data_IF_666701217956
#
_entry.id   IF_666701217956
#
_cell.length_a   1.000
_cell.length_b   1.000
_cell.length_c   1.000
_cell.angle_alpha   90.00
_cell.angle_beta   90.00
_cell.angle_gamma   90.00
#
_symmetry.space_group_name_H-M   'P 1'
#
loop_
_entity.id
_entity.type
_entity.pdbx_description
1 polymer ?
#
# COMPACT_ATOMS: atom_id res chain seq x y z
N UNK A 1 -20.75 -0.55 -2.74
CA UNK A 1 -20.93 0.25 -1.96
C UNK A 1 -19.34 0.98 -1.78
N UNK A 2 -18.93 1.92 -1.99
CA UNK A 2 -17.50 2.58 -1.94
C UNK A 2 -16.88 2.03 -0.52
N UNK A 3 -15.46 1.99 -0.90
CA UNK A 3 -14.63 1.33 0.07
C UNK A 3 -12.89 1.71 -0.31
N UNK A 4 -12.41 1.92 1.09
CA UNK A 4 -10.97 2.61 1.40
C UNK A 4 -10.02 1.99 1.51
N UNK A 5 -9.18 1.68 1.72
CA UNK A 5 -7.85 1.35 2.70
C UNK A 5 -7.38 2.74 3.05
N UNK A 6 -6.65 2.48 4.40
CA UNK A 6 -6.63 4.02 4.97
C UNK A 6 -5.17 3.79 5.25
N UNK A 7 -4.33 4.65 5.55
CA UNK A 7 -3.32 4.67 6.52
C UNK A 7 -3.24 6.02 7.47
N UNK A 8 -2.81 6.25 8.65
CA UNK A 8 -3.17 7.28 9.51
C UNK A 8 -1.49 7.58 10.22
N UNK A 9 -1.06 8.35 10.28
CA UNK A 9 0.17 8.59 11.05
C UNK A 9 0.08 10.27 11.17
N UNK A 10 0.16 10.17 13.11
CA UNK A 10 -0.35 11.27 13.73
C UNK A 10 0.52 11.25 14.75
N UNK A 11 1.42 12.95 15.20
CA UNK A 11 2.03 13.07 16.18
C UNK A 11 1.08 12.93 17.54
N UNK A 12 1.67 12.71 18.75
CA UNK A 12 0.87 12.78 19.82
C UNK A 12 1.98 12.64 20.93
N UNK A 13 2.06 14.15 21.18
CA UNK A 13 3.46 14.68 22.08
C UNK A 13 4.87 13.94 21.81
N UNK A 14 5.44 13.06 22.47
CA UNK A 14 6.56 11.82 22.61
C UNK A 14 6.34 10.99 21.06
N UNK A 15 5.35 10.63 20.61
CA UNK A 15 5.13 9.31 20.47
C UNK A 15 4.71 10.07 18.58
N UNK A 16 4.44 9.06 17.93
CA UNK A 16 3.67 8.79 16.55
C UNK A 16 3.44 7.91 16.51
N UNK A 17 1.61 7.52 16.78
CA UNK A 17 0.68 7.27 16.40
C UNK A 17 0.25 6.73 14.89
N UNK A 18 0.31 5.80 14.34
CA UNK A 18 -0.16 4.94 13.64
C UNK A 18 -1.33 4.32 12.98
N UNK A 19 -2.13 3.77 12.25
CA UNK A 19 -2.84 3.24 11.94
C UNK A 19 -2.89 2.72 10.40
N UNK A 20 -3.09 1.42 9.72
CA UNK A 20 -3.02 1.02 8.61
C UNK A 20 -4.38 -0.41 8.83
N UNK A 21 -4.80 -0.11 7.42
CA UNK A 21 -6.23 -0.64 7.13
C UNK A 21 -6.59 -0.87 5.88
N UNK A 22 -6.42 -2.37 5.27
CA UNK A 22 -6.36 -2.63 4.40
C UNK A 22 -4.93 -2.41 3.46
N UNK A 23 -4.63 -2.71 2.34
CA UNK A 23 -3.68 -2.85 1.59
C UNK A 23 -2.70 -1.29 0.88
N UNK A 24 -2.90 -0.49 2.41
CA UNK A 24 -1.94 1.06 2.48
C UNK A 24 -0.67 0.10 3.42
N UNK A 25 0.54 0.90 2.62
CA UNK A 25 1.92 0.40 3.36
C UNK A 25 2.68 1.44 4.22
N UNK A 26 2.49 1.62 5.37
CA UNK A 26 3.58 2.30 6.58
C UNK A 26 4.96 1.71 6.52
N UNK A 27 5.84 3.08 6.10
CA UNK A 27 7.25 2.80 6.16
C UNK A 27 7.80 3.99 7.55
N UNK A 28 8.31 3.10 8.38
CA UNK A 28 9.33 3.66 9.44
C UNK A 28 10.72 3.70 9.38
N UNK A 29 11.35 4.88 9.13
CA UNK A 29 13.01 4.45 9.05
C UNK A 29 13.39 5.46 10.47
N UNK A 30 14.08 4.05 10.74
CA UNK A 30 14.38 4.71 12.77
C UNK A 30 16.40 5.22 11.99
N UNK A 31 16.98 6.36 13.43
CA UNK A 31 17.67 6.95 12.89
C UNK A 31 19.34 6.21 12.89
N UNK A 32 19.41 4.57 12.87
CA UNK A 32 20.39 3.71 13.04
C UNK A 32 20.21 3.18 11.68
N UNK A 33 19.37 3.95 10.53
CA UNK A 33 19.23 3.16 9.13
C UNK A 33 19.09 1.60 8.94
N UNK A 34 17.86 1.26 10.29
CA UNK A 34 16.98 0.46 10.62
C UNK A 34 15.91 0.61 9.57
N UNK A 35 14.39 0.05 9.56
CA UNK A 35 13.38 0.40 9.13
C UNK A 35 12.37 -0.96 9.43
N UNK A 36 11.10 -0.57 9.41
CA UNK A 36 9.97 -1.24 9.65
C UNK A 36 8.85 -1.10 8.38
N UNK A 37 8.45 -2.03 7.64
CA UNK A 37 7.44 -1.76 7.10
C UNK A 37 6.23 -2.76 7.81
N UNK A 38 5.01 -2.07 7.37
CA UNK A 38 3.34 -2.04 8.12
C UNK A 38 2.70 -2.20 6.81
N UNK A 39 2.12 -3.55 6.56
CA UNK A 39 0.63 -3.38 5.78
C UNK A 39 -0.08 -4.27 5.97
N UNK A 40 -0.89 -4.10 6.10
CA UNK A 40 -2.51 -5.64 6.30
C UNK A 40 -2.44 -7.14 5.39
N UNK A 41 -1.98 -7.34 5.63
CA UNK A 41 -1.77 -8.75 4.71
C UNK A 41 -3.16 -9.71 4.75
N UNK A 42 -4.50 -9.23 5.43
CA UNK A 42 -5.61 -9.93 5.03
C UNK A 42 -6.00 -9.77 3.84
N UNK A 43 -6.01 -8.86 2.83
CA UNK A 43 -6.49 -7.95 1.73
C UNK A 43 -5.91 -9.49 0.82
N UNK A 44 -4.70 -9.86 0.88
CA UNK A 44 -4.23 -11.11 0.24
C UNK A 44 -4.30 -12.18 0.45
N UNK A 45 -4.38 -12.32 1.72
CA UNK A 45 -4.28 -13.57 2.53
C UNK A 45 -6.08 -14.27 2.41
N UNK A 46 -7.00 -13.64 2.21
CA UNK A 46 -8.33 -13.68 1.69
C UNK A 46 -8.77 -13.86 0.45
N UNK A 47 -7.69 -13.73 -0.51
CA UNK A 47 -8.34 -14.13 -1.86
C UNK A 47 -8.54 -15.58 -2.34
N UNK A 48 -9.00 -15.97 -3.08
CA UNK A 48 -9.30 -17.10 -3.72
C UNK A 48 -8.06 -17.08 -4.58
N UNK A 49 -7.20 -18.05 -4.49
CA UNK A 49 -5.78 -18.44 -5.52
C UNK A 49 -6.07 -18.60 -6.70
N UNK A 50 -6.98 -19.49 -7.06
CA UNK A 50 -7.46 -19.94 -7.95
C UNK A 50 -8.22 -18.65 -9.21
N UNK A 51 -9.18 -17.43 -8.43
CA UNK A 51 -10.04 -16.82 -9.30
C UNK A 51 -8.79 -16.08 -9.85
N UNK A 52 -7.78 -15.33 -8.69
CA UNK A 52 -6.42 -14.73 -8.93
C UNK A 52 -6.03 -15.14 -9.91
N UNK A 53 -4.86 -16.56 -9.94
CA UNK A 53 -4.54 -16.86 -10.99
C UNK A 53 -4.91 -16.89 -12.49
N UNK A 54 -6.20 -16.93 -12.44
CA UNK A 54 -7.11 -17.30 -13.82
C UNK A 54 -7.04 -16.00 -14.29
N UNK A 55 -6.93 -14.49 -13.73
CA UNK A 55 -7.03 -13.21 -13.81
C UNK A 55 -5.83 -12.70 -14.02
N UNK A 56 -5.09 -13.04 -13.35
CA UNK A 56 -3.54 -12.98 -13.81
C UNK A 56 -2.98 -13.40 -15.10
N UNK A 57 -3.00 -14.90 -15.27
CA UNK A 57 -3.20 -15.24 -16.63
C UNK A 57 -3.21 -14.88 -17.73
N UNK A 58 -4.17 -13.72 -17.67
CA UNK A 58 -4.49 -13.14 -19.41
C UNK A 58 -4.55 -12.05 -18.95
N UNK A 59 -4.08 -11.77 -21.15
CA UNK A 59 -3.66 -10.17 -21.22
C UNK A 59 -4.69 -9.12 -20.30
N UNK A 60 -3.94 -8.36 -20.15
CA UNK A 60 -4.76 -6.90 -19.72
C UNK A 60 -5.46 -6.55 -21.04
N UNK A 61 -6.63 -5.67 -20.35
CA UNK A 61 -7.66 -5.23 -22.00
C UNK A 61 -8.84 -6.21 -22.33
N UNK A 62 -8.20 -7.74 -22.36
CA UNK A 62 -8.92 -8.74 -23.26
C UNK A 62 -10.43 -8.52 -22.27
N UNK A 63 -11.37 -9.18 -23.13
CA UNK A 63 -12.55 -9.69 -22.67
C UNK A 63 -12.84 -10.64 -21.82
N UNK A 64 -11.85 -11.59 -21.75
CA UNK A 64 -11.79 -12.93 -20.93
C UNK A 64 -11.09 -12.16 -19.75
N UNK A 65 -9.88 -11.72 -19.58
CA UNK A 65 -9.88 -11.02 -18.41
C UNK A 65 -10.72 -9.94 -17.59
N UNK A 66 -11.31 -9.57 -18.31
CA UNK A 66 -12.39 -8.68 -17.51
C UNK A 66 -13.40 -9.23 -16.82
N UNK A 67 -14.03 -10.57 -17.53
CA UNK A 67 -14.51 -11.37 -17.05
C UNK A 67 -13.97 -11.87 -15.73
N UNK A 68 -12.68 -12.64 -15.85
CA UNK A 68 -12.71 -13.12 -14.92
C UNK A 68 -12.05 -11.92 -13.55
N UNK A 69 -11.60 -10.73 -13.76
CA UNK A 69 -11.18 -9.90 -12.60
C UNK A 69 -12.68 -9.46 -12.02
N UNK A 70 -13.61 -9.59 -13.02
CA UNK A 70 -15.45 -9.49 -12.47
C UNK A 70 -15.48 -10.60 -11.42
N UNK A 71 -15.05 -11.42 -11.87
CA UNK A 71 -15.72 -12.73 -11.15
C UNK A 71 -14.82 -12.69 -9.64
N UNK A 72 -13.54 -12.49 -10.21
CA UNK A 72 -12.89 -12.84 -8.80
C UNK A 72 -13.17 -11.29 -7.55
N UNK A 73 -13.41 -10.31 -8.36
CA UNK A 73 -14.01 -9.10 -6.90
C UNK A 73 -15.44 -9.32 -6.84
N UNK A 74 -16.37 -10.53 -7.29
CA UNK A 74 -17.30 -10.80 -6.69
C UNK A 74 -17.28 -11.58 -5.77
N UNK A 75 -16.50 -12.48 -5.71
CA UNK A 75 -15.45 -13.41 -4.95
C UNK A 75 -15.31 -12.64 -3.62
N UNK A 76 -14.09 -11.64 -3.88
CA UNK A 76 -13.73 -10.71 -2.38
C UNK A 76 -14.96 -9.75 -2.12
N UNK A 77 -15.72 -9.50 -2.79
CA UNK A 77 -16.98 -9.00 -1.90
C UNK A 77 -17.71 -9.50 -0.48
N UNK A 78 -17.47 -10.83 -0.91
CA UNK A 78 -17.60 -11.75 -0.05
C UNK A 78 -17.16 -11.92 1.32
N UNK A 79 -15.65 -11.68 1.17
CA UNK A 79 -14.52 -11.66 2.16
C UNK A 79 -14.18 -10.64 2.62
N UNK A 80 -15.05 -9.24 2.56
CA UNK A 80 -15.07 -8.02 2.93
C UNK A 80 -15.95 -7.44 3.84
N UNK A 81 -15.56 -7.32 5.08
CA UNK A 81 -15.55 -6.84 6.39
C UNK A 81 -16.45 -8.24 7.23
N UNK A 82 -15.93 -9.08 6.82
CA UNK A 82 -16.74 -9.90 7.86
C UNK A 82 -15.35 -10.56 8.48
N UNK A 83 -15.74 -11.65 9.64
CA UNK A 83 -14.69 -12.29 10.33
C UNK A 83 -14.15 -13.85 9.46
N UNK A 84 -12.71 -13.06 9.95
CA UNK A 84 -11.64 -14.40 8.92
C UNK A 84 -11.65 -13.97 7.85
N UNK A 85 -12.04 -12.74 6.91
CA UNK A 85 -12.00 -12.08 5.42
C UNK A 85 -11.25 -11.25 5.82
N UNK A 86 -11.28 -9.87 5.55
CA UNK A 86 -10.19 -8.53 5.39
C UNK A 86 -11.46 -7.47 5.38
N UNK A 87 -10.45 -6.54 5.93
CA UNK A 87 -11.29 -4.80 6.36
C UNK A 87 -10.94 -3.82 5.50
N UNK A 88 -11.81 -3.51 5.50
CA UNK A 88 -11.30 -1.65 4.62
C UNK A 88 -12.52 -0.41 5.60
N UNK A 89 -12.39 0.69 4.85
CA UNK A 89 -13.44 1.51 5.56
C UNK A 89 -14.59 1.49 4.49
N UNK A 90 -15.67 1.14 4.98
CA UNK A 90 -17.11 1.36 3.87
C UNK A 90 -18.26 1.88 5.65
N UNK A 91 -19.11 1.35 4.95
CA UNK A 91 -20.35 2.09 5.79
C UNK A 91 -20.37 1.03 6.99
N UNK A 92 -19.61 0.31 7.77
CA UNK A 92 -19.59 -0.19 9.11
C UNK A 92 -18.45 0.59 9.32
N UNK A 93 -18.41 1.22 10.56
CA UNK A 93 -17.57 1.60 11.53
C UNK A 93 -16.74 0.60 11.55
N UNK A 94 -16.86 -1.14 12.51
CA UNK A 94 -16.16 -1.62 12.76
C UNK A 94 -14.87 -2.04 12.08
N UNK A 95 -14.80 -1.87 10.48
CA UNK A 95 -13.69 -1.72 10.15
C UNK A 95 -12.62 -0.77 10.87
N UNK A 96 -12.68 0.11 11.58
CA UNK A 96 -11.58 0.80 12.18
C UNK A 96 -11.10 -0.10 13.74
N UNK A 97 -12.01 -0.84 14.08
CA UNK A 97 -11.19 -1.30 15.14
C UNK A 97 -10.29 -2.54 14.71
N UNK A 98 -10.23 -2.99 13.66
CA UNK A 98 -10.38 -3.91 12.81
C UNK A 98 -8.93 -3.28 11.94
N UNK A 99 -8.37 -2.37 12.33
CA UNK A 99 -6.84 -1.72 11.59
C UNK A 99 -5.67 -1.94 12.51
N UNK A 100 -4.71 -2.61 11.71
CA UNK A 100 -3.26 -2.77 12.74
C UNK A 100 -2.87 -1.54 12.91
N UNK A 101 -2.80 -0.77 14.24
CA UNK A 101 -2.29 0.10 14.87
C UNK A 101 -1.07 0.07 15.39
N UNK A 102 -0.04 0.84 15.93
CA UNK A 102 1.15 1.07 17.15
C UNK A 102 1.49 2.66 17.28
N UNK A 103 2.58 2.75 18.31
CA UNK A 103 3.26 3.85 18.53
C UNK A 103 4.80 3.93 18.32
N UNK A 104 5.20 5.10 17.51
CA UNK A 104 6.67 4.83 17.54
C UNK A 104 7.18 5.82 18.75
N UNK A 105 8.43 5.95 19.26
CA UNK A 105 8.96 7.12 19.98
C UNK A 105 9.36 8.22 18.65
N UNK A 106 8.70 9.12 18.65
CA UNK A 106 9.38 10.11 17.59
C UNK A 106 10.75 10.43 18.03
N UNK A 107 11.61 10.54 19.12
CA UNK A 107 13.17 10.47 19.29
C UNK A 107 14.27 9.48 18.52
N UNK A 108 12.99 8.20 18.25
CA UNK A 108 14.17 6.77 17.33
C UNK A 108 13.67 7.04 15.78
N UNK A 109 12.96 8.18 15.59
CA UNK A 109 12.64 7.91 14.03
C UNK A 109 12.90 9.37 13.13
N UNK A 110 13.78 8.70 11.86
CA UNK A 110 14.20 9.85 11.06
C UNK A 110 13.14 9.90 9.94
N UNK A 111 12.41 9.00 9.31
CA UNK A 111 11.16 9.54 8.45
C UNK A 111 10.16 8.47 8.25
N UNK A 112 9.35 8.61 8.07
CA UNK A 112 7.83 8.19 7.83
C UNK A 112 7.08 8.14 6.14
N UNK A 113 6.91 6.65 5.67
CA UNK A 113 5.91 7.25 4.56
C UNK A 113 4.81 6.34 4.68
N UNK A 114 3.56 6.79 4.34
CA UNK A 114 2.51 6.17 3.97
C UNK A 114 1.96 6.35 2.71
N UNK A 115 1.92 4.73 2.02
CA UNK A 115 1.87 4.51 0.29
C UNK A 115 0.52 4.10 0.21
N UNK A 116 -0.20 3.69 -1.11
CA UNK A 116 -1.19 2.98 -1.46
C UNK A 116 -0.44 1.86 -2.10
N UNK A 117 -1.20 0.87 -2.24
CA UNK A 117 -0.37 -0.11 -3.75
C UNK A 117 -0.03 -0.05 -4.19
N UNK A 118 -0.68 1.28 -5.10
CA UNK A 118 0.21 1.30 -6.69
C UNK A 118 1.41 1.63 -6.15
N UNK A 119 1.33 2.89 -5.17
CA UNK A 119 3.09 2.90 -4.88
C UNK A 119 3.95 1.66 -4.52
N UNK A 120 3.54 1.26 -3.57
CA UNK A 120 4.37 -0.30 -3.27
C UNK A 120 4.58 -1.28 -4.21
N UNK A 121 3.94 -1.67 -4.93
CA UNK A 121 3.82 -2.47 -6.43
C UNK A 121 5.48 -2.42 -7.13
N UNK A 122 6.25 -1.12 -6.42
CA UNK A 122 7.67 -0.82 -7.17
C UNK A 122 8.32 -1.72 -6.43
N UNK A 123 8.45 -2.37 -5.50
CA UNK A 123 9.17 -3.63 -4.71
C UNK A 123 8.16 -4.99 -4.48
N UNK A 124 6.85 -4.46 -4.15
CA UNK A 124 6.20 -5.63 -3.76
C UNK A 124 5.56 -7.11 -5.25
N UNK A 125 5.64 -6.13 -6.57
CA UNK A 125 5.44 -6.17 -7.85
C UNK A 125 6.32 -6.10 -8.95
N UNK A 126 7.00 -5.28 -9.24
CA UNK A 126 7.88 -4.61 -10.05
C UNK A 126 9.55 -5.69 -9.83
N UNK A 127 9.41 -5.42 -8.64
CA UNK A 127 10.89 -5.65 -7.91
C UNK A 127 11.92 -5.13 -8.14
N UNK A 128 11.45 -3.62 -8.82
CA UNK A 128 12.48 -2.46 -9.12
C UNK A 128 12.87 -1.50 -8.31
N UNK A 129 12.52 -2.38 -6.69
CA UNK A 129 13.30 -1.18 -5.95
C UNK A 129 13.09 -2.70 -4.50
N UNK A 130 14.15 -1.74 -3.62
CA UNK A 130 13.79 -2.63 -1.92
C UNK A 130 13.01 -1.35 -1.12
N UNK A 131 12.73 -1.49 -0.56
CA UNK A 131 12.33 -0.89 0.94
C UNK A 131 12.79 0.27 1.54
N UNK A 132 14.29 -0.05 1.51
CA UNK A 132 15.10 0.74 1.90
C UNK A 132 15.23 1.95 0.67
N UNK A 133 15.67 1.48 -0.62
CA UNK A 133 15.47 1.87 -1.77
C UNK A 133 14.24 3.57 -1.72
N UNK A 134 13.24 2.61 -1.64
CA UNK A 134 11.60 3.34 -1.34
C UNK A 134 12.03 4.78 -0.16
N UNK A 135 13.19 4.07 0.76
CA UNK A 135 13.06 5.45 1.40
C UNK A 135 14.32 6.20 1.19
N UNK A 136 15.25 6.03 0.10
CA UNK A 136 16.15 6.76 -0.26
C UNK A 136 15.68 7.59 -1.05
N UNK A 137 14.77 7.50 -2.25
CA UNK A 137 14.27 7.97 -3.42
C UNK A 137 13.69 9.04 -2.91
N UNK A 138 12.51 8.46 -1.91
CA UNK A 138 12.02 9.72 -1.21
C UNK A 138 12.43 10.90 -0.51
N UNK A 139 13.67 10.64 -0.09
CA UNK A 139 14.53 11.74 0.85
C UNK A 139 15.55 12.68 0.42
N UNK A 140 15.96 11.48 -1.23
CA UNK A 140 16.55 12.10 -2.54
C UNK A 140 16.35 12.95 -3.10
N UNK A 141 14.75 12.40 -3.73
CA UNK A 141 14.19 12.94 -4.75
C UNK A 141 12.74 13.36 -4.55
N UNK A 142 12.20 12.89 -3.71
CA UNK A 142 10.66 12.86 -3.19
C UNK A 142 9.97 12.33 -4.05
N UNK A 143 8.72 12.53 -3.30
CA UNK A 143 7.72 11.30 -4.18
C UNK A 143 6.96 11.19 -5.50
N UNK A 144 7.17 12.58 -6.37
CA UNK A 144 7.09 12.48 -7.60
C UNK A 144 8.37 11.43 -8.47
N UNK A 145 9.40 11.29 -7.68
CA UNK A 145 10.26 10.58 -8.54
C UNK A 145 9.91 9.31 -8.11
N UNK A 146 9.80 8.96 -6.75
CA UNK A 146 9.17 7.58 -6.49
C UNK A 146 7.91 6.90 -7.83
N UNK A 147 6.93 7.90 -7.53
CA UNK A 147 5.61 7.98 -8.31
C UNK A 147 6.28 7.60 -10.65
N UNK A 148 7.20 8.35 -10.75
CA UNK A 148 8.07 8.21 -12.06
C UNK A 148 8.46 7.00 -12.21
N UNK A 149 8.83 6.63 -11.21
CA UNK A 149 9.63 5.04 -11.21
C UNK A 149 8.82 4.10 -11.32
N UNK A 150 7.76 3.77 -10.40
CA UNK A 150 6.31 3.23 -10.95
C UNK A 150 5.70 3.44 -12.48
N UNK A 151 5.52 4.42 -12.72
CA UNK A 151 5.63 4.83 -13.93
C UNK A 151 5.97 3.87 -15.06
N UNK A 152 7.95 4.60 -14.97
CA UNK A 152 8.82 3.98 -15.52
C UNK A 152 8.36 2.32 -16.19
N UNK A 153 8.20 1.30 -14.53
CA UNK A 153 7.39 0.31 -15.11
C UNK A 153 6.42 -0.44 -15.63
N UNK A 154 5.53 0.06 -15.53
CA UNK A 154 3.73 0.08 -15.90
C UNK A 154 3.95 0.22 -17.20
N UNK A 155 5.13 1.48 -17.86
CA UNK A 155 4.90 1.26 -19.45
C UNK A 155 5.99 0.39 -19.63
N UNK A 156 6.84 -0.29 -19.17
CA UNK A 156 7.49 -1.00 -19.96
C UNK A 156 6.91 -2.46 -20.42
N UNK A 157 6.02 -2.56 -19.24
CA UNK A 157 4.85 -3.56 -19.49
C UNK A 157 3.71 -3.52 -19.31
N UNK A 158 2.98 -2.45 -20.48
CA UNK A 158 1.79 -2.03 -20.55
C UNK A 158 0.63 -3.30 -20.70
N UNK A 159 0.69 -4.66 -20.72
CA UNK A 159 0.02 -5.97 -20.80
C UNK A 159 0.06 -6.57 -19.65
N UNK A 160 0.70 -6.37 -19.00
CA UNK A 160 1.55 -7.35 -17.70
C UNK A 160 1.98 -8.79 -17.87
N UNK A 161 2.65 -8.55 -19.11
CA UNK A 161 3.44 -9.92 -19.52
C UNK A 161 4.83 -10.66 -18.64
N UNK A 162 4.91 -9.14 -17.94
CA UNK A 162 6.83 -9.40 -17.35
C UNK A 162 5.72 -9.42 -15.71
N UNK A 163 5.18 -8.71 -16.04
CA UNK A 163 4.63 -8.66 -14.36
C UNK A 163 3.06 -8.86 -14.12
N UNK A 164 2.93 -10.21 -14.19
CA UNK A 164 1.38 -10.22 -14.53
C UNK A 164 0.49 -9.75 -13.29
N UNK A 165 -1.03 -8.45 -14.07
CA UNK A 165 -1.84 -7.94 -12.82
C UNK A 165 -2.62 -7.64 -13.54
N UNK A 166 -3.70 -6.68 -12.77
CA UNK A 166 -5.31 -6.40 -13.03
C UNK A 166 -5.81 -5.38 -14.15
N UNK A 167 -4.58 -4.56 -13.91
CA UNK A 167 -4.61 -3.14 -14.49
C UNK A 167 -2.97 -2.43 -15.19
N UNK A 168 -3.37 -1.72 -16.27
CA UNK A 168 -2.06 -1.18 -16.94
C UNK A 168 -1.48 -0.52 -15.89
N UNK A 169 -2.22 0.54 -15.25
CA UNK A 169 -1.72 1.49 -13.97
C UNK A 169 -2.67 1.18 -12.81
N UNK A 170 -2.23 1.40 -11.39
CA UNK A 170 -2.88 2.31 -9.99
C UNK A 170 -2.83 3.56 -10.10
N UNK A 171 -4.00 3.94 -9.48
CA UNK A 171 -3.50 5.02 -8.36
C UNK A 171 -2.59 4.67 -7.48
N UNK A 172 -1.60 5.84 -7.64
CA UNK A 172 -0.03 5.81 -7.00
C UNK A 172 -0.40 7.28 -5.80
N UNK A 173 -0.53 6.98 -4.97
CA UNK A 173 -0.62 8.44 -4.03
C UNK A 173 0.66 7.72 -2.73
N UNK A 174 1.70 8.76 -2.31
CA UNK A 174 2.24 8.50 -1.07
C UNK A 174 2.65 9.86 -0.47
N UNK A 175 2.61 9.82 1.04
CA UNK A 175 3.48 11.25 1.80
C UNK A 175 3.72 10.69 2.65
N UNK A 176 5.16 11.63 2.68
CA UNK A 176 6.06 11.56 3.37
C UNK A 176 6.63 12.66 4.74
N UNK A 177 6.76 12.14 5.91
CA UNK A 177 6.84 12.99 6.97
C UNK A 177 8.70 13.00 7.44
N UNK A 178 9.87 13.82 6.61
CA UNK A 178 10.85 14.21 7.10
C UNK A 178 11.11 14.38 8.68
N UNK A 179 12.21 14.38 9.14
CA UNK A 179 12.62 14.31 10.28
C UNK A 179 12.11 15.95 11.01
N UNK A 180 12.24 17.12 10.38
CA UNK A 180 12.36 18.33 10.28
C UNK A 180 10.50 18.30 10.97
N UNK A 181 9.83 17.09 10.24
CA UNK A 181 8.00 17.37 9.96
C UNK A 181 7.78 17.10 11.55
N UNK A 182 8.60 15.64 11.75
CA UNK A 182 8.46 15.13 13.08
C UNK A 182 8.86 16.04 14.56
N UNK A 183 9.49 17.19 14.34
CA UNK A 183 10.21 17.77 15.18
C UNK A 183 9.50 18.97 15.25
N UNK A 184 9.10 19.77 14.43
CA UNK A 184 8.55 21.07 14.12
C UNK A 184 6.98 20.88 15.20
N UNK A 185 6.96 21.66 16.27
CA UNK A 185 5.17 22.34 16.68
C UNK A 185 5.35 22.62 18.26
N UNK A 186 7.26 23.10 18.69
CA UNK A 186 6.64 24.07 19.35
C UNK A 186 5.84 25.75 19.21
N UNK A 187 5.25 25.72 19.07
CA UNK A 187 4.29 27.04 18.22
C UNK A 187 3.05 27.28 19.34
#
# INVERSE_FOLDING_TARGET
MPAAAVGIARRNGRWLEWLVLADVSLLIRDRNNGFQVVTDSRVDDAQDSSLREAALNLPIGTAAQRAAVKAMSVDQLTQRNVKDGYWVAAANPEAADHAITGRTAIADIDSVALMTDGVSHLVTLYNEARWLGVMEILHDSGPDALIARVRDAEQRDPYGEIWPRFKTQDDAAVVVMQRKDLEEQDL
#
